data_IF_163820587723
#
_entry.id   IF_163820587723
#
_cell.length_a   1.000
_cell.length_b   1.000
_cell.length_c   1.000
_cell.angle_alpha   90.00
_cell.angle_beta   90.00
_cell.angle_gamma   90.00
#
_symmetry.space_group_name_H-M   'P 1'
#
loop_
_entity.id
_entity.type
_entity.pdbx_description
1 polymer ?
#
# COMPACT_ATOMS: atom_id res chain seq x y z
N UNK A 1 15.79 26.68 10.80
CA UNK A 1 15.22 25.06 11.19
C UNK A 1 15.18 24.48 10.05
N UNK A 2 15.53 22.90 10.12
CA UNK A 2 15.39 21.92 9.02
C UNK A 2 13.81 21.38 9.27
N UNK A 3 13.45 21.65 7.84
CA UNK A 3 12.74 20.92 7.18
C UNK A 3 12.76 19.20 7.17
N UNK A 4 11.83 18.56 8.09
CA UNK A 4 11.58 17.42 7.63
C UNK A 4 10.56 16.70 7.49
N UNK A 5 10.35 16.82 6.11
CA UNK A 5 9.26 15.93 5.29
C UNK A 5 9.58 14.11 5.33
N UNK A 6 8.47 13.45 5.99
CA UNK A 6 8.47 12.29 5.67
C UNK A 6 7.54 12.06 4.67
N UNK A 7 8.28 10.84 3.79
CA UNK A 7 7.29 10.05 2.20
C UNK A 7 6.82 8.80 3.30
N UNK A 8 5.34 8.44 3.51
CA UNK A 8 5.13 7.06 3.84
C UNK A 8 4.04 6.40 2.40
N UNK A 9 4.48 5.43 1.99
CA UNK A 9 3.57 4.56 0.75
C UNK A 9 3.90 3.18 1.66
N UNK A 10 2.52 2.69 0.99
CA UNK A 10 2.30 1.41 1.21
C UNK A 10 2.49 0.16 0.84
N UNK A 11 2.80 -0.85 1.33
CA UNK A 11 3.66 -1.71 0.38
C UNK A 11 2.62 -2.88 -0.78
N UNK A 12 2.46 -2.67 -1.84
CA UNK A 12 1.70 -3.63 -2.95
C UNK A 12 0.15 -3.27 -2.63
N UNK A 13 -0.26 -2.01 -1.88
CA UNK A 13 -1.30 -2.27 -1.48
C UNK A 13 -2.88 -2.58 -1.66
N UNK A 14 -2.93 -2.54 -2.73
CA UNK A 14 -4.51 -3.53 -3.37
C UNK A 14 -4.16 -5.08 -2.98
N UNK A 15 -3.27 -5.15 -3.17
CA UNK A 15 -2.73 -6.79 -2.86
C UNK A 15 -2.26 -7.15 -1.87
N UNK A 16 -1.92 -6.30 -1.15
CA UNK A 16 -1.63 -6.54 0.49
C UNK A 16 -3.11 -6.53 0.90
N UNK A 17 -4.72 -5.40 0.63
CA UNK A 17 -5.18 -5.89 1.24
C UNK A 17 -6.23 -6.85 0.98
N UNK A 18 -6.55 -7.17 -0.16
CA UNK A 18 -6.44 -8.87 -0.70
C UNK A 18 -6.09 -10.07 0.10
N UNK A 19 -4.66 -10.21 0.43
CA UNK A 19 -3.78 -11.44 1.27
C UNK A 19 -4.00 -10.83 2.19
N UNK A 20 -4.60 -9.93 2.79
CA UNK A 20 -5.01 -9.36 4.37
C UNK A 20 -6.92 -10.06 4.88
N UNK A 21 -7.78 -9.52 3.60
CA UNK A 21 -9.01 -9.98 4.22
C UNK A 21 -9.09 -11.55 3.37
N UNK A 22 -8.59 -11.99 2.63
CA UNK A 22 -8.56 -13.43 2.36
C UNK A 22 -6.98 -14.50 2.84
N UNK A 23 -7.21 -14.65 3.89
CA UNK A 23 -5.44 -15.66 4.11
C UNK A 23 -5.53 -17.20 3.75
N UNK A 24 -6.55 -17.36 2.38
CA UNK A 24 -6.39 -18.74 1.20
C UNK A 24 -4.97 -18.10 0.50
N UNK A 25 -5.16 -16.50 0.31
CA UNK A 25 -4.17 -15.64 -1.14
C UNK A 25 -3.03 -15.79 -0.12
N UNK A 26 -2.58 -15.82 0.80
CA UNK A 26 -1.77 -15.24 1.63
C UNK A 26 -0.10 -15.96 1.20
N UNK A 27 1.15 -15.42 0.50
CA UNK A 27 2.17 -16.26 -0.09
C UNK A 27 1.37 -16.58 -1.48
N UNK A 28 0.56 -16.09 -2.57
CA UNK A 28 -0.06 -16.70 -3.44
C UNK A 28 0.41 -15.41 -4.38
N UNK A 29 1.08 -15.66 -5.56
CA UNK A 29 1.10 -14.47 -7.07
C UNK A 29 -0.72 -13.65 -6.88
N UNK A 30 -0.99 -12.78 -6.02
CA UNK A 30 -2.19 -11.82 -6.13
C UNK A 30 -1.83 -10.67 -7.55
N UNK A 31 -2.52 -10.51 -8.16
CA UNK A 31 -2.64 -9.90 -9.05
C UNK A 31 -4.11 -8.85 -9.44
N UNK A 32 -4.12 -7.43 -8.87
CA UNK A 32 -5.59 -6.83 -9.09
C UNK A 32 -5.15 -5.71 -10.07
N UNK A 33 -6.56 -6.03 -10.67
CA UNK A 33 -6.44 -5.10 -11.98
C UNK A 33 -7.93 -4.73 -12.34
N UNK A 34 -7.80 -3.75 -13.57
CA UNK A 34 -9.05 -3.73 -14.23
C UNK A 34 -10.33 -4.69 -14.73
N UNK A 35 -11.00 -4.24 -15.79
CA UNK A 35 -11.24 -5.28 -17.00
C UNK A 35 -10.54 -6.47 -16.91
N UNK A 36 -10.96 -7.49 -16.22
CA UNK A 36 -10.12 -8.55 -16.83
C UNK A 36 -9.87 -9.81 -17.73
N UNK A 37 -11.35 -9.67 -18.79
CA UNK A 37 -11.56 -9.89 -19.94
C UNK A 37 -11.43 -8.83 -20.80
N UNK A 38 -11.09 -7.14 -20.77
CA UNK A 38 -10.87 -6.89 -21.84
C UNK A 38 -9.92 -6.42 -21.74
N UNK A 39 -9.14 -4.91 -22.44
CA UNK A 39 -8.10 -4.69 -22.63
C UNK A 39 -7.77 -3.76 -20.98
N UNK A 40 -7.88 -4.81 -20.17
CA UNK A 40 -7.62 -4.31 -18.51
C UNK A 40 -5.95 -3.65 -18.55
N UNK A 41 -5.46 -2.93 -17.31
CA UNK A 41 -4.24 -3.32 -16.81
C UNK A 41 -4.39 -3.92 -15.75
N UNK A 42 -2.68 -4.02 -15.21
CA UNK A 42 -2.75 -4.53 -13.62
C UNK A 42 -2.58 -2.77 -13.11
N UNK A 43 -3.55 -3.27 -11.73
CA UNK A 43 -3.72 -1.70 -11.11
C UNK A 43 -2.87 -2.02 -9.99
N UNK A 44 -2.67 -3.34 -9.65
CA UNK A 44 -1.09 -3.68 -8.41
C UNK A 44 -0.85 -4.83 -8.30
N UNK A 45 0.61 -5.47 -7.89
CA UNK A 45 0.62 -6.99 -8.12
C UNK A 45 1.63 -7.15 -7.12
N UNK A 46 1.23 -8.40 -6.03
CA UNK A 46 1.97 -8.72 -5.14
C UNK A 46 3.35 -9.11 -5.56
N UNK A 47 4.09 -9.19 -4.27
CA UNK A 47 5.47 -9.46 -4.04
C UNK A 47 5.68 -10.90 -4.74
N UNK A 48 4.88 -11.60 -5.18
CA UNK A 48 4.97 -13.10 -5.12
C UNK A 48 4.33 -12.50 -6.83
N UNK A 49 3.94 -12.29 -7.02
CA UNK A 49 3.35 -11.87 -8.45
C UNK A 49 4.32 -11.25 -9.55
N UNK A 50 5.27 -10.00 -8.37
CA UNK A 50 6.32 -9.34 -9.21
C UNK A 50 7.32 -10.20 -9.31
N UNK A 51 8.05 -11.48 -8.63
CA UNK A 51 9.24 -12.11 -9.06
C UNK A 51 8.83 -12.59 -10.41
N UNK A 52 7.69 -12.90 -10.92
CA UNK A 52 7.58 -13.67 -12.56
C UNK A 52 7.48 -12.03 -13.13
N UNK A 53 7.84 -11.21 -12.92
CA UNK A 53 7.89 -9.88 -13.41
C UNK A 53 6.75 -9.01 -13.99
N UNK A 54 5.79 -9.06 -13.09
CA UNK A 54 4.22 -8.90 -13.24
C UNK A 54 4.47 -7.39 -12.47
N UNK A 55 4.03 -6.63 -13.15
CA UNK A 55 3.82 -4.84 -12.42
C UNK A 55 2.62 -4.14 -12.83
N UNK A 56 2.63 -2.95 -12.32
CA UNK A 56 1.15 -1.95 -12.40
C UNK A 56 1.26 -1.32 -13.98
N UNK A 57 0.62 -1.35 -14.17
CA UNK A 57 0.13 -0.03 -15.89
C UNK A 57 0.33 -1.59 -16.87
N UNK A 58 1.00 -2.76 -16.36
CA UNK A 58 0.94 -3.62 -17.15
C UNK A 58 -0.06 -4.51 -18.00
N UNK A 59 -0.57 -4.61 -19.12
CA UNK A 59 -1.94 -5.46 -19.74
C UNK A 59 -1.92 -6.71 -19.17
N UNK A 60 -3.12 -6.79 -18.93
CA UNK A 60 -3.86 -8.22 -18.52
C UNK A 60 -3.04 -9.42 -19.28
N UNK A 61 -3.59 -8.75 -20.19
CA UNK A 61 -3.12 -10.48 -21.12
C UNK A 61 -1.65 -10.43 -21.15
N UNK A 62 -0.95 -9.82 -20.94
CA UNK A 62 0.69 -9.87 -20.87
C UNK A 62 0.49 -9.92 -19.40
N UNK A 63 -0.14 -9.52 -18.50
CA UNK A 63 -0.04 -10.65 -16.85
C UNK A 63 0.16 -12.19 -17.02
N UNK A 64 -0.81 -12.06 -17.35
CA UNK A 64 -1.76 -13.45 -17.62
C UNK A 64 -0.10 -14.60 -18.48
N UNK A 65 0.48 -14.11 -19.31
CA UNK A 65 1.59 -15.17 -19.90
C UNK A 65 2.92 -15.22 -18.64
N UNK A 66 2.89 -13.80 -18.21
CA UNK A 66 4.12 -14.16 -17.39
C UNK A 66 4.03 -14.88 -15.91
N UNK A 67 2.90 -14.92 -15.81
CA UNK A 67 2.03 -15.98 -14.56
C UNK A 67 0.79 -16.52 -14.48
N UNK A 68 0.84 -17.46 -15.41
CA UNK A 68 -0.09 -18.28 -15.45
C UNK A 68 -1.18 -18.70 -14.60
N UNK A 69 -0.24 -19.04 -13.54
CA UNK A 69 -1.00 -19.83 -12.40
C UNK A 69 -1.65 -18.69 -11.58
N UNK A 70 -1.08 -17.18 -11.79
CA UNK A 70 -1.55 -15.56 -10.57
C UNK A 70 -3.21 -15.45 -10.43
N UNK A 71 -3.15 -15.31 -9.46
CA UNK A 71 -4.61 -14.86 -8.99
C UNK A 71 -4.94 -13.62 -9.94
N UNK A 72 -6.00 -13.37 -10.95
CA UNK A 72 -6.56 -12.18 -11.05
C UNK A 72 -7.77 -11.90 -10.34
N UNK A 73 -8.00 -10.78 -9.71
CA UNK A 73 -8.78 -10.08 -8.71
C UNK A 73 -9.49 -8.54 -9.60
N UNK A 74 -11.33 -8.96 -9.58
CA UNK A 74 -11.06 -7.33 -9.78
C UNK A 74 -10.94 -6.13 -8.38
N UNK A 75 -10.80 -5.06 -8.55
CA UNK A 75 -10.25 -4.06 -7.56
C UNK A 75 -11.74 -4.12 -6.68
N UNK A 76 -11.86 -3.96 -5.56
CA UNK A 76 -12.40 -3.83 -4.33
C UNK A 76 -12.34 -2.29 -3.90
N UNK A 77 -12.63 -1.07 -4.74
CA UNK A 77 -12.10 0.23 -4.58
C UNK A 77 -12.80 0.54 -3.45
N UNK A 78 -14.22 0.68 -2.90
CA UNK A 78 -14.83 1.02 -1.91
C UNK A 78 -13.94 0.72 -0.28
N UNK A 79 -13.46 -0.77 -0.44
CA UNK A 79 -12.65 -1.51 0.90
C UNK A 79 -11.02 -0.79 0.64
N UNK A 80 -10.92 -0.73 -0.38
CA UNK A 80 -9.09 0.05 -0.43
C UNK A 80 -9.41 1.26 0.29
N UNK A 81 -10.32 2.44 0.10
CA UNK A 81 -10.94 3.71 0.56
C UNK A 81 -11.37 3.55 1.80
N UNK A 82 -11.71 2.44 2.22
CA UNK A 82 -11.79 2.02 3.85
C UNK A 82 -10.47 2.54 4.84
N UNK A 83 -9.77 1.05 4.12
CA UNK A 83 -8.31 0.92 5.20
C UNK A 83 -7.27 2.37 4.87
N UNK A 84 -7.70 3.19 3.31
CA UNK A 84 -6.64 4.02 3.33
C UNK A 84 -7.19 5.11 4.57
N UNK A 85 -8.54 5.50 4.72
CA UNK A 85 -8.87 6.07 5.62
C UNK A 85 -8.43 5.94 7.18
N UNK A 86 -8.06 4.74 7.57
CA UNK A 86 -7.47 4.47 8.77
C UNK A 86 -6.27 4.65 8.86
N UNK A 87 -5.14 4.31 7.55
CA UNK A 87 -3.98 4.29 7.19
C UNK A 87 -3.84 6.51 7.50
N UNK A 88 -4.39 6.95 7.10
CA UNK A 88 -4.33 8.67 7.00
C UNK A 88 -5.18 8.66 8.66
N UNK A 89 -5.64 8.29 9.21
CA UNK A 89 -5.91 8.73 10.94
C UNK A 89 -4.75 7.83 11.46
N UNK A 90 -4.07 7.06 11.23
CA UNK A 90 -2.60 6.91 12.04
C UNK A 90 -2.10 8.08 11.81
N UNK A 91 -1.58 8.20 10.84
CA UNK A 91 -0.86 9.72 10.13
C UNK A 91 -0.86 10.48 10.86
N UNK A 92 -1.99 10.98 11.36
CA UNK A 92 -3.10 11.89 12.31
C UNK A 92 -2.80 11.96 13.43
N UNK A 93 -2.30 10.80 14.30
CA UNK A 93 -1.85 10.99 15.25
C UNK A 93 -0.40 11.37 15.68
N UNK A 94 0.73 11.24 14.48
CA UNK A 94 1.93 12.08 14.95
C UNK A 94 1.72 13.57 14.21
N UNK A 95 1.55 13.78 13.25
CA UNK A 95 1.05 15.68 12.83
C UNK A 95 -0.47 15.64 11.96
N UNK A 96 -0.77 17.38 12.39
CA UNK A 96 -1.80 17.04 11.69
C UNK A 96 -1.71 17.89 9.99
N UNK A 97 -0.66 17.76 9.82
CA UNK A 97 0.32 18.26 8.55
C UNK A 97 1.03 17.47 8.00
N UNK A 98 -0.36 16.63 7.34
CA UNK A 98 -0.34 15.34 6.59
C UNK A 98 -0.74 15.69 4.74
N UNK A 99 0.32 15.82 3.97
CA UNK A 99 -0.28 15.68 2.06
C UNK A 99 -0.85 14.74 1.58
N UNK A 100 -1.94 14.31 1.52
CA UNK A 100 -2.11 12.95 0.80
C UNK A 100 -2.19 13.27 -0.69
N UNK A 101 -1.25 12.44 -1.15
CA UNK A 101 -0.74 11.72 -2.82
C UNK A 101 -1.68 11.37 -3.40
N UNK A 102 -1.84 9.89 -2.49
CA UNK A 102 -2.92 9.01 -3.57
C UNK A 102 -3.69 8.38 -2.45
N UNK A 103 -4.55 7.01 -3.21
CA UNK A 103 -4.80 6.18 -2.08
C UNK A 103 -4.25 5.77 -0.68
N UNK A 104 -2.67 5.29 -0.71
CA UNK A 104 -1.81 4.52 -0.24
C UNK A 104 -0.41 5.83 -0.20
N UNK A 105 -0.08 6.63 -0.58
CA UNK A 105 0.95 7.82 -0.41
C UNK A 105 0.64 8.94 0.37
N UNK A 106 1.51 9.91 1.42
CA UNK A 106 1.56 11.02 1.93
C UNK A 106 2.91 11.46 2.09
N UNK A 107 2.68 12.77 2.04
CA UNK A 107 3.99 13.26 2.69
C UNK A 107 3.53 13.64 4.10
N UNK A 108 4.37 13.96 4.96
CA UNK A 108 4.20 14.35 6.50
C UNK A 108 5.40 15.26 6.65
N UNK A 109 4.71 16.77 7.23
CA UNK A 109 6.07 17.45 8.07
C UNK A 109 5.64 16.96 9.39
N UNK A 110 7.28 16.79 9.95
CA UNK A 110 7.68 16.12 10.88
C UNK A 110 8.37 17.39 12.12
N UNK A 111 8.25 18.35 11.28
CA UNK A 111 8.63 19.78 11.90
C UNK A 111 8.05 19.66 13.30
N UNK A 112 8.58 19.59 13.97
CA UNK A 112 8.27 20.02 15.70
C UNK A 112 7.14 18.86 16.39
N UNK A 113 7.67 17.82 15.68
CA UNK A 113 7.24 16.48 15.79
C UNK A 113 8.29 16.02 17.27
N UNK A 114 9.65 16.12 17.24
CA UNK A 114 10.59 15.35 17.87
C UNK A 114 10.86 15.39 19.37
N UNK A 115 9.86 16.06 20.02
CA UNK A 115 10.16 15.88 21.39
C UNK A 115 8.80 14.97 21.77
N UNK A 116 7.70 14.65 20.99
CA UNK A 116 7.02 14.08 21.59
C UNK A 116 7.37 13.08 21.13
N UNK A 117 7.83 12.30 20.04
CA UNK A 117 7.69 11.03 19.61
C UNK A 117 9.03 10.75 18.91
N UNK A 118 10.26 11.02 18.81
CA UNK A 118 11.57 10.90 19.33
C UNK A 118 11.99 11.86 17.66
N UNK A 119 13.17 11.04 17.37
CA UNK A 119 13.40 11.54 15.58
C UNK A 119 13.15 10.91 14.66
N UNK A 120 13.03 11.14 13.54
CA UNK A 120 12.05 11.15 12.39
C UNK A 120 12.41 9.46 11.94
N UNK A 121 13.52 9.05 12.43
CA UNK A 121 13.60 7.55 12.30
C UNK A 121 12.80 6.66 13.33
N UNK A 122 12.79 7.19 14.40
CA UNK A 122 11.80 6.80 14.98
C UNK A 122 10.53 6.51 15.16
N UNK A 123 9.69 8.47 14.30
CA UNK A 123 8.52 8.45 13.65
C UNK A 123 8.14 7.27 13.29
N UNK A 124 8.99 6.94 11.82
CA UNK A 124 8.83 6.01 10.70
C UNK A 124 8.63 4.93 11.16
N UNK A 125 9.90 4.13 12.23
CA UNK A 125 9.48 3.41 12.96
C UNK A 125 8.00 2.65 13.43
N UNK A 126 7.58 3.87 14.08
CA UNK A 126 6.18 3.85 15.14
C UNK A 126 5.04 3.78 14.33
N UNK A 127 5.15 5.15 13.06
CA UNK A 127 4.16 4.87 11.83
C UNK A 127 4.15 3.42 11.40
N UNK A 128 5.25 2.64 10.91
CA UNK A 128 5.29 1.49 10.45
C UNK A 128 4.49 0.02 11.31
N UNK A 129 4.94 0.12 12.76
CA UNK A 129 4.73 -0.64 13.48
C UNK A 129 3.09 -0.23 13.85
N UNK A 130 2.06 0.83 13.85
CA UNK A 130 0.97 0.78 14.29
C UNK A 130 0.07 0.44 13.26
N UNK A 131 0.83 1.13 11.71
CA UNK A 131 -0.09 0.76 10.74
C UNK A 131 0.05 -1.09 10.63
N UNK A 132 1.00 -1.86 10.93
CA UNK A 132 0.73 -3.56 10.96
C UNK A 132 -0.08 -3.58 11.99
N UNK A 133 0.04 -3.29 13.34
CA UNK A 133 -0.48 -3.64 14.37
C UNK A 133 -2.10 -3.33 14.26
N UNK A 134 -2.31 -1.91 13.46
CA UNK A 134 -3.49 -1.69 13.75
C UNK A 134 -4.47 -2.67 12.25
N UNK A 135 -3.79 -2.73 11.06
CA UNK A 135 -4.37 -3.33 9.55
C UNK A 135 -3.48 -4.34 9.70
N UNK A 136 -2.80 -4.59 10.03
CA UNK A 136 -2.03 -6.16 9.44
C UNK A 136 -1.19 -5.60 8.13
N UNK A 137 -0.69 -4.65 7.74
CA UNK A 137 -0.41 -4.22 6.58
C UNK A 137 1.27 -3.64 6.65
N UNK A 138 2.08 -3.39 5.65
CA UNK A 138 3.22 -2.70 5.68
C UNK A 138 3.30 -1.50 4.61
N UNK A 139 4.06 -0.70 5.12
CA UNK A 139 4.48 0.72 4.56
C UNK A 139 5.82 0.85 4.31
N UNK A 140 6.95 1.55 3.62
CA UNK A 140 7.69 1.70 3.32
C UNK A 140 8.13 3.56 3.54
#
# INVERSE_FOLDING_TARGET
MSLNIMHVDMDAFFAAVEQNDRPELKGKPVIVGGNLDKRGVVSTASYEARIYGVHSAMPIAEARRLCPDGIFLPGRYERYSEISEKIFNIFLKYTPLVERVSIDEAFLDLTGCHRLFGSSIEIGKKIKEDIYNELGLTAS
#
